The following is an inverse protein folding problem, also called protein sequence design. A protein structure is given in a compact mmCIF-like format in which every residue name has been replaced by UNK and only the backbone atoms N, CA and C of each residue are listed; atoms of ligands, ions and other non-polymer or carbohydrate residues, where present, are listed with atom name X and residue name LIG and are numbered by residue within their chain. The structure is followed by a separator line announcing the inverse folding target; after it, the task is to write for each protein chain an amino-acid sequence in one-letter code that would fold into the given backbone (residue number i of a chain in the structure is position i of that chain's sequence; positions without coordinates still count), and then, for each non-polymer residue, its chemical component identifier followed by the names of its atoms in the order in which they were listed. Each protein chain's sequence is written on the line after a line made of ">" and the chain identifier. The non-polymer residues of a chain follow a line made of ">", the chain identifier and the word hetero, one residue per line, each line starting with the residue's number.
data_IF_088881160949
#
_entry.id   IF_088881160949
#
_cell.length_a   1.000
_cell.length_b   1.000
_cell.length_c   1.000
_cell.angle_alpha   90.00
_cell.angle_beta   90.00
_cell.angle_gamma   90.00
#
_symmetry.space_group_name_H-M   'P 1'
#
loop_
_entity.id
_entity.type
_entity.pdbx_description
1 polymer ?
#
# COMPACT_ATOMS: atom_id res chain seq x y z
N UNK A 1 -7.41 -8.29 15.50
CA UNK A 1 -6.32 -9.03 16.29
C UNK A 1 -4.89 -7.97 16.17
N UNK A 2 -4.01 -8.54 17.29
CA UNK A 2 -2.89 -7.51 17.34
C UNK A 2 -2.09 -7.77 15.80
N UNK A 3 -1.33 -6.88 16.20
CA UNK A 3 -0.19 -6.91 14.87
C UNK A 3 0.95 -7.52 15.92
N UNK A 4 2.12 -8.16 15.26
CA UNK A 4 3.22 -8.39 15.76
C UNK A 4 4.69 -7.74 15.45
N UNK A 5 4.60 -7.07 14.49
CA UNK A 5 5.86 -6.38 13.80
C UNK A 5 5.22 -5.53 13.28
N UNK A 6 6.08 -3.73 14.04
CA UNK A 6 6.26 -2.57 13.52
C UNK A 6 7.18 -2.56 12.43
N UNK A 7 7.79 -3.52 11.84
CA UNK A 7 8.28 -2.98 10.91
C UNK A 7 8.09 -3.83 9.14
N UNK A 8 6.85 -3.40 9.05
CA UNK A 8 6.60 -3.46 7.80
C UNK A 8 6.42 -2.01 6.74
N UNK A 9 6.01 -2.11 5.46
CA UNK A 9 5.06 -1.32 4.57
C UNK A 9 3.80 -0.84 4.68
N UNK A 10 3.71 0.69 4.88
CA UNK A 10 2.24 1.17 5.26
C UNK A 10 2.14 2.19 4.90
N UNK A 11 0.97 2.43 4.16
CA UNK A 11 0.62 3.61 3.56
C UNK A 11 0.22 4.67 4.60
N UNK A 12 0.88 6.01 4.06
CA UNK A 12 0.51 7.02 5.46
C UNK A 12 -1.26 6.89 5.64
N UNK A 13 -1.55 6.84 6.68
CA UNK A 13 -3.40 6.94 7.57
C UNK A 13 -3.35 8.67 6.61
N UNK A 14 -3.38 9.97 6.32
CA UNK A 14 -3.59 10.80 5.74
C UNK A 14 -3.70 10.47 4.06
N UNK A 15 -3.36 9.65 3.13
CA UNK A 15 -2.94 9.54 1.77
C UNK A 15 -4.22 10.47 0.86
N UNK A 16 -5.63 10.28 2.00
CA UNK A 16 -6.52 11.24 1.04
C UNK A 16 -6.43 13.09 1.27
N UNK A 17 -5.67 13.46 1.63
CA UNK A 17 -5.10 14.68 1.42
C UNK A 17 -3.79 15.20 0.62
N UNK A 18 -3.80 14.06 -0.19
CA UNK A 18 -3.28 13.94 -1.66
C UNK A 18 -4.25 14.47 -2.69
N UNK A 19 -3.28 16.00 -3.33
CA UNK A 19 -4.05 15.29 -4.46
C UNK A 19 -3.53 14.26 -5.82
N UNK A 20 -4.19 14.15 -6.66
CA UNK A 20 -4.43 12.64 -7.30
C UNK A 20 -2.93 12.68 -7.89
N UNK A 21 -2.78 13.56 -8.69
CA UNK A 21 -1.18 13.97 -9.50
C UNK A 21 -0.17 13.10 -8.00
N UNK A 22 -0.31 13.95 -7.23
CA UNK A 22 1.14 13.88 -6.65
C UNK A 22 0.96 12.37 -6.14
N UNK A 23 -0.18 11.69 -5.36
CA UNK A 23 -0.61 10.45 -5.06
C UNK A 23 0.14 9.52 -5.91
N UNK A 24 -0.01 9.73 -7.21
CA UNK A 24 0.05 8.83 -8.76
C UNK A 24 1.98 8.80 -8.78
N UNK A 25 2.37 10.04 -8.51
CA UNK A 25 3.64 9.98 -9.20
C UNK A 25 4.43 9.75 -7.91
N UNK A 26 4.15 9.51 -6.66
CA UNK A 26 4.39 8.96 -5.17
C UNK A 26 4.73 7.76 -5.24
N UNK A 27 3.54 6.84 -5.78
CA UNK A 27 3.38 5.68 -6.01
C UNK A 27 3.94 4.79 -7.37
N UNK A 28 4.09 5.71 -7.78
CA UNK A 28 4.96 5.05 -9.38
C UNK A 28 6.22 5.08 -8.75
N UNK A 29 7.32 6.11 -8.15
CA UNK A 29 8.92 6.49 -7.70
C UNK A 29 8.75 5.62 -6.58
N UNK A 30 8.12 4.42 -5.51
CA UNK A 30 8.19 3.64 -4.84
C UNK A 30 9.61 2.83 -5.22
N UNK A 31 10.53 3.12 -3.98
CA UNK A 31 11.78 2.22 -4.08
C UNK A 31 12.81 2.79 -4.78
N UNK A 32 12.61 4.14 -6.00
CA UNK A 32 13.62 4.60 -6.43
C UNK A 32 15.00 4.64 -5.22
N UNK A 33 15.53 5.21 -5.82
CA UNK A 33 16.59 5.74 -5.35
C UNK A 33 16.89 6.98 -4.83
N UNK A 34 17.03 7.24 -3.95
CA UNK A 34 17.37 9.19 -4.28
C UNK A 34 18.30 9.59 -3.07
N UNK A 35 19.30 10.92 -3.70
CA UNK A 35 20.05 11.13 -2.94
C UNK A 35 19.94 12.25 -2.21
N UNK A 36 20.34 12.62 -0.92
CA UNK A 36 20.35 14.55 -0.19
C UNK A 36 20.65 15.26 -1.32
N UNK A 37 20.62 16.65 -1.40
CA UNK A 37 21.46 16.92 -1.64
C UNK A 37 22.38 17.79 -1.01
N UNK A 38 23.40 18.33 -1.23
CA UNK A 38 24.56 18.91 -0.13
C UNK A 38 24.00 19.84 0.84
N UNK A 39 24.70 18.96 1.53
CA UNK A 39 24.14 19.95 2.70
C UNK A 39 22.67 19.26 3.97
N UNK A 40 22.43 18.43 3.00
CA UNK A 40 21.46 17.68 3.76
C UNK A 40 21.41 16.44 4.02
N UNK A 41 20.78 15.54 4.63
CA UNK A 41 20.43 14.40 5.01
C UNK A 41 19.21 13.58 4.98
N UNK A 42 19.11 12.84 4.99
CA UNK A 42 17.71 11.89 5.23
C UNK A 42 17.35 10.85 6.58
N UNK A 43 16.62 10.85 7.31
CA UNK A 43 16.64 10.05 8.34
C UNK A 43 15.70 8.56 8.45
N UNK A 44 16.56 7.49 7.87
CA UNK A 44 16.42 6.37 7.53
C UNK A 44 15.04 5.94 8.44
N UNK A 45 13.85 5.55 8.45
CA UNK A 45 12.80 5.19 8.81
C UNK A 45 12.98 3.73 9.68
N UNK A 46 13.64 2.80 9.33
CA UNK A 46 13.64 2.04 10.25
C UNK A 46 15.01 2.28 11.28
N UNK A 47 16.21 2.08 10.67
CA UNK A 47 17.44 2.56 11.85
C UNK A 47 17.38 3.78 12.42
N UNK A 48 16.96 4.85 12.15
CA UNK A 48 16.97 6.34 12.56
C UNK A 48 18.04 7.13 12.74
N UNK A 49 19.25 6.61 11.62
CA UNK A 49 20.23 6.90 11.34
C UNK A 49 20.09 7.76 10.03
N UNK A 50 21.25 9.04 9.90
CA UNK A 50 21.20 10.04 8.93
C UNK A 50 21.90 8.78 8.07
N UNK A 51 21.04 9.43 6.48
CA UNK A 51 21.74 8.83 5.61
C UNK A 51 21.90 9.87 4.08
N UNK A 52 23.14 9.93 3.44
CA UNK A 52 23.15 10.71 1.89
C UNK A 52 22.09 9.82 0.98
N UNK A 53 21.59 8.55 1.09
CA UNK A 53 20.63 8.12 -0.06
C UNK A 53 20.47 6.76 0.55
N UNK A 54 19.39 6.86 0.08
CA UNK A 54 18.43 5.83 0.25
C UNK A 54 17.24 6.02 -0.63
N UNK A 55 16.19 4.64 -0.78
CA UNK A 55 14.73 3.90 -1.08
C UNK A 55 13.54 5.38 -0.67
N UNK A 56 12.97 5.33 -1.17
CA UNK A 56 11.66 6.27 -0.95
C UNK A 56 10.52 5.44 -1.02
N UNK A 57 9.66 5.94 0.26
CA UNK A 57 8.27 5.35 0.39
C UNK A 57 7.09 6.24 0.96
N UNK A 58 6.29 7.28 -0.07
CA UNK A 58 5.71 8.59 0.71
C UNK A 58 5.82 9.09 1.21
N UNK A 59 7.36 9.79 1.21
CA UNK A 59 8.00 10.39 1.90
C UNK A 59 9.13 9.73 2.95
N UNK A 60 8.85 8.78 3.25
CA UNK A 60 9.68 7.87 4.28
C UNK A 60 10.66 7.57 3.37
N UNK A 61 12.11 7.17 4.21
CA UNK A 61 13.42 6.93 2.98
C UNK A 61 14.11 5.44 4.44
N UNK A 62 14.39 4.31 3.29
CA UNK A 62 15.29 3.71 3.90
C UNK A 62 16.51 3.35 3.36
N UNK A 63 17.58 3.13 4.51
CA UNK A 63 18.67 2.62 3.86
C UNK A 63 18.59 1.57 3.02
N UNK A 64 19.48 1.07 2.06
CA UNK A 64 19.28 -0.07 1.61
C UNK A 64 18.90 -1.28 2.13
N UNK A 65 19.83 -1.68 3.14
CA UNK A 65 19.05 -2.89 4.19
C UNK A 65 18.08 -2.56 4.96
N UNK A 66 17.46 -1.23 5.01
CA UNK A 66 16.41 -0.95 6.01
C UNK A 66 15.11 -1.58 4.66
N UNK A 67 15.27 -1.19 3.28
CA UNK A 67 14.36 -1.70 2.65
C UNK A 67 14.32 -2.98 2.41
N UNK A 68 15.36 -4.02 2.64
CA UNK A 68 15.40 -5.56 1.97
C UNK A 68 14.90 -5.95 2.98
N UNK A 69 14.98 -5.44 4.28
CA UNK A 69 14.43 -6.03 6.01
C UNK A 69 12.84 -6.19 6.41
N UNK A 70 12.54 -5.02 5.33
CA UNK A 70 10.72 -4.65 4.84
C UNK A 70 10.12 -4.98 3.87
N UNK A 71 11.29 -6.07 3.00
CA UNK A 71 10.47 -6.64 2.08
C UNK A 71 9.77 -7.77 2.41
N UNK A 72 8.59 -8.12 2.02
CA UNK A 72 7.94 -9.76 2.31
C UNK A 72 8.45 -10.67 1.71
N UNK A 73 8.93 -11.96 2.20
CA UNK A 73 9.61 -12.87 2.00
C UNK A 73 8.25 -13.79 0.79
N UNK A 74 9.10 -13.43 -0.09
CA UNK A 74 7.97 -14.81 -1.24
C UNK A 74 7.72 -13.38 -2.24
N UNK A 75 7.33 -12.29 -2.28
CA UNK A 75 7.19 -11.14 -3.03
C UNK A 75 7.92 -10.70 -3.93
N UNK A 76 9.61 -11.20 -4.26
CA UNK A 76 10.36 -10.89 -5.11
C UNK A 76 10.40 -9.28 -5.22
N UNK A 77 10.72 -8.72 -4.50
CA UNK A 77 11.12 -7.52 -3.91
C UNK A 77 9.60 -6.66 -4.38
N UNK A 78 8.76 -6.77 -4.36
CA UNK A 78 7.23 -6.37 -3.84
C UNK A 78 7.21 -5.75 -2.35
N UNK A 79 6.95 -4.37 -2.13
CA UNK A 79 6.47 -4.25 -0.87
C UNK A 79 5.56 -4.02 -0.77
N UNK A 80 4.72 -5.35 0.14
CA UNK A 80 3.17 -5.46 0.07
C UNK A 80 3.13 -4.71 2.14
N UNK A 81 1.60 -3.99 1.30
CA UNK A 81 1.20 -3.34 2.71
C UNK A 81 -0.11 -4.28 3.61
N UNK A 82 -0.55 -3.40 4.45
CA UNK A 82 -1.92 -3.92 4.58
C UNK A 82 -2.98 -3.98 3.75
N UNK A 83 -2.93 -2.51 2.56
CA UNK A 83 -3.92 -2.90 1.71
C UNK A 83 -3.96 -4.28 1.14
N UNK A 84 -2.43 -4.05 0.19
CA UNK A 84 -2.10 -5.60 -0.45
C UNK A 84 -3.10 -6.59 0.17
N UNK A 85 -2.61 -6.62 1.42
CA UNK A 85 -2.89 -8.07 2.76
C UNK A 85 -4.49 -8.10 1.90
N UNK A 86 -5.24 -6.93 2.27
CA UNK A 86 -6.83 -6.62 1.89
C UNK A 86 -7.02 -7.19 0.63
N UNK A 87 -6.82 -6.87 0.04
CA UNK A 87 -6.81 -7.35 -1.44
C UNK A 87 -6.69 -8.42 -1.97
N UNK A 88 -5.65 -9.31 -1.48
CA UNK A 88 -5.54 -10.31 -1.99
C UNK A 88 -6.10 -11.49 -0.78
N UNK A 89 -6.00 -10.81 0.15
CA UNK A 89 -6.86 -12.20 0.62
C UNK A 89 -8.89 -12.20 1.00
N UNK A 90 -9.25 -10.83 0.24
CA UNK A 90 -10.90 -11.09 -0.37
C UNK A 90 -11.13 -11.70 -1.14
N UNK A 91 -10.07 -12.06 -2.25
CA UNK A 91 -9.84 -12.65 -3.25
C UNK A 91 -9.88 -13.66 -3.08
N UNK A 92 -8.81 -14.43 -2.05
CA UNK A 92 -8.87 -15.57 -1.66
C UNK A 92 -9.65 -16.01 -0.75
N UNK A 93 -10.23 -15.54 0.05
CA UNK A 93 -11.73 -15.39 0.90
C UNK A 93 -13.24 -16.17 0.57
N UNK A 94 -13.22 -16.25 -1.20
CA UNK A 94 -14.16 -15.68 -1.92
C UNK A 94 -14.49 -17.50 -1.82
N UNK A 95 -14.87 -18.59 -1.18
CA UNK A 95 -15.51 -19.91 -1.24
C UNK A 95 -15.95 -20.25 -2.62
N UNK A 96 -17.20 -19.43 -3.20
CA UNK A 96 -17.86 -19.79 -4.04
C UNK A 96 -18.20 -19.04 -5.07
N UNK A 97 -17.45 -17.87 -5.37
CA UNK A 97 -17.86 -17.34 -6.59
C UNK A 97 -16.43 -16.11 -6.10
N UNK A 98 -15.84 -16.21 -7.53
CA UNK A 98 -14.94 -14.65 -7.77
C UNK A 98 -14.92 -13.52 -7.19
N UNK A 99 -14.64 -12.48 -6.65
CA UNK A 99 -14.89 -10.89 -6.43
C UNK A 99 -14.72 -10.85 -7.96
N UNK A 100 -16.11 -9.38 -8.11
CA UNK A 100 -16.06 -8.57 -8.66
C UNK A 100 -14.88 -7.35 -8.36
N UNK A 101 -13.89 -6.79 -9.48
CA UNK A 101 -12.88 -5.96 -9.25
C UNK A 101 -13.40 -4.94 -8.51
N UNK A 102 -14.49 -4.17 -9.01
CA UNK A 102 -15.05 -3.38 -7.66
C UNK A 102 -15.34 -2.96 -6.64
N UNK A 103 -16.07 -4.19 -5.91
CA UNK A 103 -16.13 -4.68 -4.96
C UNK A 103 -14.65 -5.16 -3.81
N UNK A 104 -13.54 -5.20 -4.60
CA UNK A 104 -12.08 -5.57 -3.73
C UNK A 104 -11.77 -4.09 -3.88
N UNK A 105 -11.64 -3.11 -4.85
CA UNK A 105 -11.41 -2.10 -4.63
C UNK A 105 -11.78 -1.06 -3.79
N UNK A 106 -13.33 -1.18 -3.84
CA UNK A 106 -14.02 -0.73 -2.65
C UNK A 106 -13.51 -0.74 -0.98
N UNK A 107 -13.23 -1.92 -0.89
CA UNK A 107 -13.02 -2.76 0.23
C UNK A 107 -11.30 -3.35 0.51
N UNK A 108 -10.99 -2.51 -0.03
CA UNK A 108 -9.05 -2.25 0.44
C UNK A 108 -8.36 -1.84 1.17
N UNK A 109 -9.39 -0.66 1.59
CA UNK A 109 -9.01 -0.02 3.14
C UNK A 109 -8.34 1.37 1.81
N UNK A 110 -8.01 1.46 0.39
CA UNK A 110 -7.26 2.69 0.30
C UNK A 110 -8.09 3.92 -0.52
N UNK A 111 -7.75 4.94 -0.52
CA UNK A 111 -8.44 5.42 -1.67
C UNK A 111 -8.76 5.46 -2.97
N UNK A 112 -10.14 5.43 -3.52
CA UNK A 112 -9.93 4.83 -4.85
C UNK A 112 -9.19 4.69 -5.57
N UNK A 113 -8.83 5.90 -6.36
CA UNK A 113 -7.10 5.38 -7.43
C UNK A 113 -6.11 4.85 -6.73
N UNK A 114 -5.80 5.30 -5.71
CA UNK A 114 -4.80 4.23 -5.02
C UNK A 114 -5.28 2.74 -5.05
N UNK A 115 -6.73 2.37 -4.98
CA UNK A 115 -6.80 0.92 -4.70
C UNK A 115 -6.77 0.09 -6.02
N UNK A 116 -7.38 1.33 -7.33
CA UNK A 116 -7.14 1.13 -8.92
C UNK A 116 -5.47 0.68 -9.11
N UNK A 117 -4.88 1.38 -9.08
CA UNK A 117 -3.38 0.79 -8.67
C UNK A 117 -2.44 0.00 -8.29
N UNK A 118 -3.16 -0.62 -7.08
CA UNK A 118 -2.77 -1.74 -6.61
C UNK A 118 -2.96 -3.05 -6.97
N UNK A 119 -4.82 -2.90 -7.71
CA UNK A 119 -5.17 -4.45 -7.92
C UNK A 119 -4.13 -4.42 -9.66
N UNK A 120 -4.09 -3.03 -10.03
CA UNK A 120 -3.12 -3.28 -11.39
C UNK A 120 -1.61 -3.86 -11.03
N UNK A 121 -0.92 -3.52 -10.29
CA UNK A 121 0.36 -3.91 -10.10
C UNK A 121 -0.10 -5.44 -9.33
N UNK A 122 -0.80 -5.36 -9.00
CA UNK A 122 -0.62 -6.61 -8.14
C UNK A 122 -1.06 -8.22 -9.42
N UNK A 123 -2.06 -7.68 -10.32
CA UNK A 123 -2.16 -8.55 -12.00
C UNK A 123 -1.01 -8.43 -12.62
N UNK A 124 0.14 -7.17 -12.74
CA UNK A 124 0.85 -7.09 -13.55
C UNK A 124 2.25 -7.75 -12.60
N UNK A 125 2.40 -8.27 -11.60
CA UNK A 125 3.38 -8.76 -10.51
C UNK A 125 2.67 -10.57 -10.92
N UNK A 126 1.80 -11.05 -11.13
CA UNK A 126 1.28 -11.80 -11.49
C UNK A 126 0.72 -12.44 -10.37
N UNK A 127 0.52 -11.62 -9.02
CA UNK A 127 -0.29 -12.26 -7.97
C UNK A 127 -1.96 -12.11 -7.96
N UNK A 128 -2.32 -11.80 -9.25
CA UNK A 128 -3.55 -11.59 -9.48
C UNK A 128 -4.28 -12.19 -10.92
N UNK A 129 -4.77 -12.71 -11.08
CA UNK A 129 -5.91 -12.50 -12.73
C UNK A 129 -6.87 -12.09 -12.38
N UNK A 130 -7.87 -12.00 -14.00
CA UNK A 130 -8.84 -11.29 -14.13
C UNK A 130 -9.81 -12.17 -14.90
N UNK A 131 -10.75 -12.63 -14.80
CA UNK A 131 -11.77 -13.33 -15.68
C UNK A 131 -12.27 -12.52 -16.39
N UNK A 132 -12.85 -13.27 -17.95
CA UNK A 132 -13.76 -12.33 -18.51
C UNK A 132 -14.80 -11.63 -18.42
N UNK A 133 -15.31 -11.65 -16.92
CA UNK A 133 -16.39 -10.99 -16.31
C UNK A 133 -16.07 -10.11 -15.26
N UNK A 134 -14.59 -9.82 -15.37
CA UNK A 134 -14.02 -9.07 -14.52
C UNK A 134 -14.24 -9.05 -12.89
N UNK A 135 -13.62 -10.36 -12.38
CA UNK A 135 -13.95 -10.73 -11.27
C UNK A 135 -11.85 -11.50 -11.11
N UNK A 136 -12.21 -11.32 -9.94
CA UNK A 136 -10.51 -11.36 -9.70
C UNK A 136 -10.21 -12.72 -8.97
N UNK A 137 -9.23 -13.39 -9.80
CA UNK A 137 -8.49 -14.35 -9.43
C UNK A 137 -7.47 -14.88 -8.81
N UNK A 138 -7.40 -15.40 -7.50
CA UNK A 138 -5.97 -15.27 -6.85
C UNK A 138 -4.92 -16.50 -7.48
N UNK A 139 -3.42 -15.94 -8.21
CA UNK A 139 -3.06 -16.94 -8.21
C UNK A 139 -2.10 -17.79 -7.55
N UNK A 140 -1.01 -19.15 -7.56
CA UNK A 140 -0.53 -19.52 -6.46
C UNK A 140 0.89 -18.36 -6.17
N UNK A 141 1.14 -17.50 -6.74
CA UNK A 141 1.89 -16.46 -6.53
C UNK A 141 1.84 -15.53 -5.42
N UNK A 142 -0.19 -15.70 -5.57
CA UNK A 142 -0.53 -14.77 -5.20
C UNK A 142 -0.78 -15.15 -3.26
N UNK A 143 -1.05 -16.24 -3.71
CA UNK A 143 -1.47 -17.16 -2.23
C UNK A 143 0.11 -17.10 -1.77
N UNK A 144 0.65 -17.49 -1.92
CA UNK A 144 2.36 -16.92 -1.37
C UNK A 144 2.88 -16.10 -0.86
N UNK A 145 2.21 -14.95 -1.76
CA UNK A 145 2.45 -13.65 -1.42
C UNK A 145 1.32 -13.41 -0.26
N UNK A 146 0.15 -13.31 -0.30
CA UNK A 146 -0.31 -13.41 1.07
C UNK A 146 -0.23 -14.17 2.19
N UNK A 147 0.26 -15.11 2.16
CA UNK A 147 0.76 -16.21 3.33
C UNK A 147 2.23 -15.05 3.87
N UNK A 148 2.88 -15.08 2.98
CA UNK A 148 4.27 -14.07 3.60
C UNK A 148 4.07 -12.88 4.12
N UNK A 149 3.07 -11.98 4.02
CA UNK A 149 2.58 -10.63 4.41
C UNK A 149 1.82 -10.67 5.58
N UNK A 150 0.62 -12.12 5.24
CA UNK A 150 0.30 -12.32 6.75
C UNK A 150 1.22 -12.27 8.00
N UNK A 151 2.26 -13.28 7.41
CA UNK A 151 3.06 -13.60 8.75
C UNK A 151 3.92 -12.34 9.10
N UNK A 152 4.57 -11.79 8.10
CA UNK A 152 4.92 -10.67 8.71
C UNK A 152 4.25 -9.16 9.34
N UNK A 153 3.28 -9.16 9.65
CA UNK A 153 2.43 -8.11 9.75
C UNK A 153 1.80 -8.85 11.35
N UNK A 154 1.21 -10.25 11.01
CA UNK A 154 0.77 -10.66 12.53
C UNK A 154 1.35 -12.22 13.18
N UNK A 155 2.40 -12.37 12.51
CA UNK A 155 3.07 -13.57 12.67
C UNK A 155 2.54 -15.14 12.49
N UNK A 156 1.22 -14.81 11.76
CA UNK A 156 0.82 -16.35 11.81
C UNK A 156 0.20 -15.98 10.12
N UNK A 157 -0.22 -17.69 9.64
CA UNK A 157 -0.54 -17.94 7.69
C UNK A 157 -2.16 -17.13 8.03
N UNK A 158 -2.08 -16.92 6.83
CA UNK A 158 -3.66 -16.10 6.64
C UNK A 158 -4.64 -16.51 6.97
N UNK A 159 -5.66 -16.04 7.84
CA UNK A 159 -6.88 -15.82 8.04
C UNK A 159 -7.99 -14.83 7.81
N UNK A 160 -9.28 -15.27 6.99
CA UNK A 160 -10.32 -14.45 6.97
C UNK A 160 -10.56 -13.28 7.89
N UNK A 161 -10.04 -13.39 9.20
CA UNK A 161 -10.51 -12.39 10.33
C UNK A 161 -9.15 -11.13 10.55
N UNK A 162 -8.04 -11.49 9.62
CA UNK A 162 -7.26 -10.46 9.74
C UNK A 162 -7.89 -9.64 8.53
N UNK A 163 -8.81 -9.82 7.62
CA UNK A 163 -9.53 -8.45 6.62
C UNK A 163 -9.86 -7.54 7.42
N UNK A 164 -10.06 -6.20 7.04
CA UNK A 164 -10.32 -4.95 7.84
C UNK A 164 -12.17 -5.34 7.69
N UNK A 165 -12.48 -5.83 6.47
CA UNK A 165 -13.94 -5.74 6.57
C UNK A 165 -14.59 -7.24 7.38
N UNK A 166 -13.77 -7.59 7.86
CA UNK A 166 -14.12 -8.72 8.98
C UNK A 166 -14.12 -8.41 10.32
N UNK A 167 -13.62 -7.00 10.23
CA UNK A 167 -13.20 -6.80 11.32
C UNK A 167 -13.91 -5.60 11.72
N UNK A 168 -14.99 -4.77 11.22
CA UNK A 168 -16.14 -4.15 10.65
C UNK A 168 -15.60 -2.91 10.54
N UNK A 169 -14.24 -2.57 9.80
CA UNK A 169 -13.60 -1.82 9.20
C UNK A 169 -13.91 -1.26 8.44
N UNK A 170 -14.85 -0.99 7.36
CA UNK A 170 -15.11 -0.55 6.34
C UNK A 170 -15.94 0.91 5.89
N UNK A 171 -15.51 1.77 4.79
CA UNK A 171 -15.39 1.73 3.89
C UNK A 171 -14.14 3.21 3.39
N UNK A 172 -13.33 2.48 2.11
CA UNK A 172 -12.18 3.48 1.81
C UNK A 172 -12.35 5.08 2.14
N UNK A 173 -11.01 5.63 2.52
CA UNK A 173 -11.35 7.02 2.83
C UNK A 173 -11.92 7.52 2.22
N UNK A 174 -13.12 8.06 1.91
CA UNK A 174 -13.27 9.36 0.67
C UNK A 174 -12.48 10.40 0.77
N UNK A 175 -11.74 10.96 -0.41
CA UNK A 175 -11.06 12.19 -0.71
C UNK A 175 -11.84 13.31 -0.49
N UNK A 176 -12.11 14.11 0.99
CA UNK A 176 -12.31 15.37 0.87
C UNK A 176 -11.82 16.08 0.16
N UNK A 177 -11.96 16.35 -0.88
CA UNK A 177 -11.86 18.00 -1.11
C UNK A 177 -11.11 19.01 -0.51
N UNK A 178 -9.78 19.65 0.19
CA UNK A 178 -9.68 20.68 0.34
C UNK A 178 -10.84 21.73 0.11
N UNK A 179 -11.57 22.06 0.83
CA UNK A 179 -12.07 23.76 0.79
C UNK A 179 -10.81 24.32 0.10
N UNK A 180 -11.19 25.19 -1.09
CA UNK A 180 -10.00 26.08 -1.99
C UNK A 180 -10.47 27.01 -1.06
N UNK A 181 -9.94 27.61 0.17
CA UNK A 181 -9.59 29.27 0.49
C UNK A 181 -9.69 29.49 -0.47
N UNK A 182 -10.16 30.13 -1.33
CA UNK A 182 -9.96 31.63 -2.28
C UNK A 182 -10.32 32.74 -1.19
N UNK A 183 -9.24 33.03 -0.52
CA UNK A 183 -8.66 34.59 0.06
C UNK A 183 -7.69 34.71 -0.26
N UNK A 184 -7.26 34.79 -1.29
CA UNK A 184 -5.87 35.60 -2.07
C UNK A 184 -6.99 36.63 -2.70
N UNK A 185 -7.28 37.65 -2.68
CA UNK A 185 -7.91 38.84 -2.76
C UNK A 185 -7.34 39.72 -2.27
N UNK A 186 -6.23 40.71 -2.96
CA UNK A 186 -5.37 41.59 -2.44
C UNK A 186 -6.01 42.76 -1.62
N UNK A 187 -5.24 43.02 -0.49
CA UNK A 187 -5.81 44.82 -0.20
C UNK A 187 -4.20 45.39 -0.17
N UNK A 188 -3.52 45.69 -1.38
CA UNK A 188 -2.39 46.33 -0.58
C UNK A 188 -2.59 47.52 -2.07
N UNK A 189 -3.88 48.32 -1.35
CA UNK A 189 -3.50 50.07 -2.00
C UNK A 189 -3.97 50.49 -0.77
#
# INVERSE_FOLDING_TARGET
>A
MEKSSNTFFSYPPNLHELDLATLVSMYRDRGIPKKAKPGEYFACKVTEKLIKEGKWWFGAYYSQKAWDETLTAGCEGYPLTEVELNVLGLVYSAADEAPRRDYVEQNSGAVGKLAYMIVNDLKEFGFLSIDDQDRLLITPRGEKALQGVSKQIYGKKFKPDMLRVNQGKIANPKMERAPKDDSEQANLF
#
